data_IF_784939796740
#
_entry.id   IF_784939796740
#
_cell.length_a   1.000
_cell.length_b   1.000
_cell.length_c   1.000
_cell.angle_alpha   90.00
_cell.angle_beta   90.00
_cell.angle_gamma   90.00
#
_symmetry.space_group_name_H-M   'P 1'
#
loop_
_entity.id
_entity.type
_entity.pdbx_description
1 polymer ?
#
# COMPACT_ATOMS: atom_id res chain seq x y z
N UNK A 1 30.27 -1.23 17.01
CA UNK A 1 29.05 -0.20 16.88
C UNK A 1 28.01 -0.77 15.37
N UNK A 2 27.34 -1.45 16.45
CA UNK A 2 26.05 -2.38 15.40
C UNK A 2 25.50 -1.27 13.75
N UNK A 3 25.80 -1.60 13.27
CA UNK A 3 25.05 -1.09 11.79
C UNK A 3 24.08 -1.38 11.62
N UNK A 4 22.35 -0.44 11.88
CA UNK A 4 21.52 -1.00 11.78
C UNK A 4 21.25 -1.56 10.03
N UNK A 5 20.36 -2.48 10.34
CA UNK A 5 20.56 -3.73 8.91
C UNK A 5 19.47 -2.72 7.60
N UNK A 6 19.92 -2.14 6.94
CA UNK A 6 19.02 -1.90 5.59
C UNK A 6 17.91 -3.02 5.59
N UNK A 7 16.31 -2.44 6.28
CA UNK A 7 15.30 -3.09 6.12
C UNK A 7 15.08 -3.58 4.05
N UNK A 8 14.91 -4.86 4.07
CA UNK A 8 15.41 -5.29 2.31
C UNK A 8 13.52 -5.10 1.85
N UNK A 9 13.25 -3.80 1.98
CA UNK A 9 12.31 -2.71 0.87
C UNK A 9 12.78 -3.13 -0.74
N UNK A 10 12.60 -3.61 -1.35
CA UNK A 10 12.95 -3.38 -2.63
C UNK A 10 12.21 -2.09 -3.18
N UNK A 11 13.17 -1.36 -3.84
CA UNK A 11 12.63 -0.07 -4.72
C UNK A 11 11.16 0.55 -4.90
N UNK A 12 10.76 -0.33 -5.08
CA UNK A 12 9.39 -0.45 -5.20
C UNK A 12 8.51 -0.11 -4.31
N UNK A 13 8.61 -0.81 -3.31
CA UNK A 13 7.71 -0.91 -2.07
C UNK A 13 8.31 0.31 -1.41
N UNK A 14 9.33 0.86 -1.72
CA UNK A 14 9.74 2.41 -0.63
C UNK A 14 8.89 3.51 -1.19
N UNK A 15 8.84 2.84 -2.94
CA UNK A 15 8.39 4.17 -3.97
C UNK A 15 6.42 4.41 -3.75
N UNK A 16 5.97 3.05 -3.21
CA UNK A 16 4.74 3.21 -2.66
C UNK A 16 4.43 3.46 -1.63
N UNK A 17 5.40 3.63 -0.73
CA UNK A 17 4.78 4.21 1.10
C UNK A 17 4.79 5.43 0.44
N UNK A 18 6.39 6.19 -0.31
CA UNK A 18 6.19 7.24 -0.06
C UNK A 18 5.17 8.16 -1.11
N UNK A 19 4.63 7.64 -2.09
CA UNK A 19 3.29 7.58 -2.81
C UNK A 19 2.39 8.28 -1.53
N UNK A 20 1.91 7.06 -0.75
CA UNK A 20 0.88 6.55 0.14
C UNK A 20 1.15 8.40 1.46
N UNK A 21 2.33 8.59 1.75
CA UNK A 21 2.70 9.56 2.20
C UNK A 21 1.94 10.65 1.68
N UNK A 22 2.53 11.03 0.56
CA UNK A 22 2.50 12.05 -0.20
C UNK A 22 0.85 12.53 -0.45
N UNK A 23 0.20 11.11 -0.72
CA UNK A 23 -1.02 11.32 -0.53
C UNK A 23 -1.88 11.65 1.07
N UNK A 24 -1.76 11.32 1.35
CA UNK A 24 -1.73 12.06 3.25
C UNK A 24 -1.65 13.22 3.12
N UNK A 25 -0.06 13.73 3.42
CA UNK A 25 0.13 14.85 2.80
C UNK A 25 -0.96 15.87 1.89
N UNK A 26 -1.28 15.58 1.10
CA UNK A 26 -2.44 16.25 0.21
C UNK A 26 -3.56 16.17 0.88
N UNK A 27 -4.10 15.69 1.47
CA UNK A 27 -5.66 15.42 2.54
C UNK A 27 -5.09 16.15 4.03
N UNK A 28 -4.21 15.91 4.07
CA UNK A 28 -3.53 17.24 5.22
C UNK A 28 -3.79 18.85 5.14
N UNK A 29 -3.19 19.27 3.80
CA UNK A 29 -3.45 20.36 2.90
C UNK A 29 -5.26 20.19 2.23
N UNK A 30 -6.11 19.49 2.65
CA UNK A 30 -7.40 19.77 2.32
C UNK A 30 -7.89 19.06 1.15
N UNK A 31 -7.28 18.46 0.62
CA UNK A 31 -7.35 17.91 -0.69
C UNK A 31 -7.26 16.53 -0.78
N UNK A 32 -8.64 15.85 -0.59
CA UNK A 32 -8.88 14.54 -0.35
C UNK A 32 -9.75 14.04 -1.64
N UNK A 33 -10.22 14.86 -3.16
CA UNK A 33 -10.42 14.59 -3.86
C UNK A 33 -9.97 12.67 -4.61
N UNK A 34 -9.22 12.26 -4.48
CA UNK A 34 -8.36 11.40 -4.71
C UNK A 34 -8.12 10.28 -4.04
N UNK A 35 -8.09 10.60 -2.60
CA UNK A 35 -7.35 9.31 -1.38
C UNK A 35 -7.78 8.50 -1.49
N UNK A 36 -8.96 7.83 -1.63
CA UNK A 36 -9.59 6.58 -1.95
C UNK A 36 -9.33 5.70 -2.57
N UNK A 37 -9.23 6.28 -4.02
CA UNK A 37 -8.98 5.23 -5.79
C UNK A 37 -7.52 5.34 -5.59
N UNK A 38 -6.93 6.35 -5.19
CA UNK A 38 -5.68 6.29 -5.35
C UNK A 38 -4.81 5.37 -4.21
N UNK A 39 -5.18 5.74 -3.15
CA UNK A 39 -4.84 4.76 -2.08
C UNK A 39 -4.91 3.49 -2.16
N UNK A 40 -6.36 3.18 -2.84
CA UNK A 40 -6.45 1.49 -3.44
C UNK A 40 -5.41 0.79 -4.65
N UNK A 41 -5.04 1.92 -5.55
CA UNK A 41 -4.22 1.27 -6.37
C UNK A 41 -2.76 0.51 -5.57
N UNK A 42 -2.33 1.45 -4.59
CA UNK A 42 -0.76 1.44 -3.68
C UNK A 42 -0.83 0.46 -2.81
N UNK A 43 -2.08 -0.08 -1.78
CA UNK A 43 -2.14 -0.67 -1.35
C UNK A 43 -2.23 -2.55 -1.71
N UNK A 44 -3.08 -2.65 -2.82
CA UNK A 44 -3.04 -3.52 -3.95
C UNK A 44 -1.81 -4.10 -4.25
N UNK A 45 -0.99 -3.03 -4.89
CA UNK A 45 0.74 -2.78 -5.16
C UNK A 45 1.53 -3.37 -3.95
N UNK A 46 0.95 -2.82 -2.63
CA UNK A 46 2.16 -3.26 -1.97
C UNK A 46 1.70 -5.10 -1.65
N UNK A 47 0.11 -5.60 -1.36
CA UNK A 47 0.18 -6.84 -1.26
C UNK A 47 0.59 -7.59 -2.60
N UNK A 48 0.62 -7.13 -4.18
CA UNK A 48 1.05 -8.43 -5.13
C UNK A 48 2.69 -8.09 -4.75
N UNK A 49 3.11 -6.84 -4.21
CA UNK A 49 4.88 -7.07 -3.74
C UNK A 49 5.22 -8.00 -2.75
N UNK A 50 4.36 -8.52 -2.10
CA UNK A 50 4.29 -9.63 -1.01
C UNK A 50 4.80 -8.75 0.62
N UNK A 51 4.52 -7.38 0.54
CA UNK A 51 4.36 -6.90 1.89
C UNK A 51 2.97 -7.44 2.73
N UNK A 52 1.97 -8.28 2.32
CA UNK A 52 0.85 -8.69 3.68
C UNK A 52 1.69 -9.55 4.11
N UNK A 53 2.97 -10.37 3.71
CA UNK A 53 3.57 -11.24 4.84
C UNK A 53 4.77 -10.87 5.35
N UNK A 54 4.86 -9.56 5.49
CA UNK A 54 6.00 -9.11 6.26
C UNK A 54 5.39 -8.35 7.84
N UNK A 55 6.01 -8.62 8.44
CA UNK A 55 5.63 -8.30 10.21
C UNK A 55 5.81 -6.74 10.05
N UNK A 56 5.25 -5.95 10.38
CA UNK A 56 4.79 -4.56 10.36
C UNK A 56 3.26 -3.88 10.22
N UNK A 57 3.57 -2.48 10.48
CA UNK A 57 2.48 -1.77 10.35
C UNK A 57 2.86 -1.01 9.27
N UNK A 58 1.54 -0.92 8.11
CA UNK A 58 1.48 0.24 6.89
C UNK A 58 1.24 1.39 7.69
N UNK A 59 0.28 1.50 8.63
CA UNK A 59 0.24 2.62 9.43
C UNK A 59 1.32 3.25 9.70
N UNK A 60 2.38 3.11 10.98
CA UNK A 60 3.55 3.20 11.40
C UNK A 60 4.41 3.82 10.17
N UNK A 61 4.63 3.07 9.03
CA UNK A 61 5.89 3.25 7.92
C UNK A 61 5.00 4.93 7.44
N UNK A 62 3.97 4.65 7.02
CA UNK A 62 2.99 5.96 6.13
C UNK A 62 3.48 7.32 7.19
N UNK A 63 2.91 6.84 8.58
CA UNK A 63 3.07 8.22 9.70
C UNK A 63 4.58 8.73 9.53
N UNK A 64 5.41 7.26 9.84
CA UNK A 64 7.15 8.08 9.76
C UNK A 64 7.02 8.83 8.65
N UNK A 65 6.93 8.33 7.26
CA UNK A 65 7.18 8.95 5.72
C UNK A 65 6.47 10.74 5.82
N UNK A 66 4.99 10.36 6.27
CA UNK A 66 4.67 11.51 5.88
C UNK A 66 5.12 13.14 7.11
N UNK A 67 5.40 12.29 8.24
CA UNK A 67 5.98 13.19 9.14
C UNK A 67 7.78 14.18 8.50
N UNK A 68 7.98 13.16 7.61
CA UNK A 68 9.30 13.68 7.04
C UNK A 68 8.85 14.20 6.23
N UNK A 69 8.11 14.17 5.15
CA UNK A 69 7.97 14.38 3.81
C UNK A 69 7.16 16.16 4.12
N UNK A 70 5.83 16.28 4.85
CA UNK A 70 5.18 17.22 5.51
C UNK A 70 5.25 17.43 6.71
N UNK A 71 6.38 17.78 7.42
CA UNK A 71 6.33 17.98 8.66
C UNK A 71 5.44 18.96 9.25
N UNK A 72 5.36 19.96 8.66
CA UNK A 72 4.86 21.14 9.18
C UNK A 72 2.95 20.75 9.25
N UNK A 73 2.64 20.48 8.45
CA UNK A 73 1.16 20.01 8.39
C UNK A 73 0.97 18.24 8.71
N UNK A 74 1.81 17.37 8.90
CA UNK A 74 1.65 16.35 10.26
C UNK A 74 2.12 17.01 11.50
N UNK A 75 2.83 18.06 11.85
CA UNK A 75 2.75 17.66 12.83
C UNK A 75 1.36 18.50 14.04
N UNK A 76 1.28 19.67 12.88
CA UNK A 76 -0.36 20.80 13.64
C UNK A 76 -1.35 19.34 13.61
N UNK A 77 -1.48 18.57 12.32
CA UNK A 77 -2.40 17.61 12.02
C UNK A 77 -2.32 16.16 12.37
N UNK A 78 -1.34 16.02 13.96
CA UNK A 78 -1.04 14.62 13.86
C UNK A 78 -2.61 13.52 14.26
N UNK A 79 -3.09 13.88 14.72
CA UNK A 79 -4.75 13.44 14.87
C UNK A 79 -5.20 13.26 13.79
N UNK A 80 -5.41 13.85 12.71
CA UNK A 80 -6.12 14.10 11.07
C UNK A 80 -5.06 12.59 10.52
N UNK A 81 -3.83 12.60 10.22
CA UNK A 81 -2.85 11.97 9.98
C UNK A 81 -2.92 10.70 10.31
N UNK A 82 -3.14 10.74 12.35
CA UNK A 82 -2.73 9.20 12.63
C UNK A 82 -4.63 8.76 11.47
N UNK A 83 -5.98 9.40 12.09
CA UNK A 83 -6.88 8.75 11.35
C UNK A 83 -7.07 8.56 10.04
N UNK A 84 -5.86 8.98 9.04
CA UNK A 84 -5.89 8.63 7.45
C UNK A 84 -4.91 7.28 7.82
N UNK A 85 -3.92 7.25 8.37
CA UNK A 85 -3.34 6.38 8.22
C UNK A 85 -3.29 5.18 8.86
N UNK A 86 -4.59 5.08 9.64
CA UNK A 86 -5.25 4.30 10.27
C UNK A 86 -6.24 3.14 9.56
N UNK A 87 -6.72 4.57 8.67
CA UNK A 87 -8.05 3.58 7.86
C UNK A 87 -7.47 3.43 6.65
N UNK A 88 -6.14 3.61 6.20
CA UNK A 88 -5.21 2.53 5.18
C UNK A 88 -4.87 1.69 5.39
N UNK A 89 -4.58 1.45 6.61
CA UNK A 89 -4.14 0.05 7.22
C UNK A 89 -5.48 -1.13 7.61
N UNK A 90 -6.70 -0.15 7.75
CA UNK A 90 -7.91 -0.99 7.58
C UNK A 90 -8.17 -1.78 5.93
N UNK A 91 -7.74 -0.75 5.28
CA UNK A 91 -8.40 -0.98 4.17
C UNK A 91 -7.47 -1.98 3.55
N UNK A 92 -5.82 -1.75 3.81
CA UNK A 92 -4.53 -3.18 3.78
C UNK A 92 -5.08 -3.92 4.44
N UNK A 93 -5.79 -4.56 5.54
CA UNK A 93 -5.78 -5.79 6.03
C UNK A 93 -7.05 -6.23 5.35
N UNK A 94 -8.18 -5.53 5.05
CA UNK A 94 -9.09 -6.46 4.18
C UNK A 94 -8.47 -6.86 3.10
N UNK A 95 -7.65 -6.08 2.14
CA UNK A 95 -7.14 -6.47 0.85
C UNK A 95 -6.61 -7.71 0.77
N UNK A 96 -5.53 -7.90 2.01
CA UNK A 96 -4.71 -8.81 2.34
C UNK A 96 -5.29 -10.30 2.07
N UNK A 97 -6.28 -10.59 3.55
CA UNK A 97 -7.28 -11.34 4.01
C UNK A 97 -8.07 -11.43 2.65
N UNK A 98 -8.79 -10.71 1.42
CA UNK A 98 -9.30 -10.81 0.54
C UNK A 98 -8.46 -11.45 -0.29
N UNK A 99 -7.56 -11.17 -0.89
CA UNK A 99 -6.25 -11.96 -1.53
C UNK A 99 -5.67 -13.38 -1.58
N UNK A 100 -6.02 -13.29 0.52
CA UNK A 100 -5.57 -14.66 1.02
C UNK A 100 -6.71 -15.72 0.43
N UNK A 101 -8.07 -15.26 0.72
CA UNK A 101 -9.22 -16.15 0.53
C UNK A 101 -9.63 -16.29 -0.78
N UNK A 102 -8.83 -15.28 -1.69
CA UNK A 102 -9.44 -15.70 -3.48
C UNK A 102 -8.17 -15.70 -4.03
N UNK A 103 -7.52 -16.80 -3.79
CA UNK A 103 -5.86 -16.63 -4.50
C UNK A 103 -6.06 -16.62 -5.98
N UNK A 104 -7.40 -17.28 -6.81
CA UNK A 104 -7.72 -17.60 -7.86
C UNK A 104 -7.86 -16.15 -8.65
N UNK A 105 -8.61 -14.60 -7.96
CA UNK A 105 -8.74 -13.91 -8.30
C UNK A 105 -7.93 -13.24 -8.70
N UNK A 106 -6.59 -13.05 -8.27
CA UNK A 106 -5.07 -12.32 -8.85
C UNK A 106 -4.84 -13.05 -9.97
N UNK A 107 -4.74 -14.28 -10.58
CA UNK A 107 -4.24 -15.00 -11.63
C UNK A 107 -6.20 -14.51 -12.38
N UNK A 108 -5.82 -13.25 -13.03
CA UNK A 108 -6.09 -13.37 -14.60
C UNK A 108 -4.88 -14.01 -15.17
N UNK A 109 -5.53 -15.50 -15.10
CA UNK A 109 -5.55 -16.65 -16.31
C UNK A 109 -5.23 -15.93 -17.49
N UNK A 110 -4.17 -15.55 -18.33
CA UNK A 110 -4.08 -15.57 -19.35
C UNK A 110 -4.52 -16.87 -20.01
N UNK A 111 -5.98 -16.48 -20.51
CA UNK A 111 -6.94 -18.24 -20.89
C UNK A 111 -6.00 -18.33 -21.96
N UNK A 112 -5.05 -18.91 -22.01
CA UNK A 112 -4.42 -19.91 -23.23
C UNK A 112 -5.53 -20.06 -23.78
N UNK A 113 -6.17 -20.05 -24.75
CA UNK A 113 -6.69 -20.57 -26.27
C UNK A 113 -5.74 -21.57 -26.38
N UNK A 114 -6.18 -22.82 -26.09
CA UNK A 114 -5.59 -23.79 -26.52
C UNK A 114 -6.43 -25.16 -26.78
N UNK A 115 -6.62 -24.20 -28.76
CA UNK A 115 -7.73 -25.06 -29.66
C UNK A 115 -8.03 -26.12 -28.78
N UNK A 116 -9.27 -26.54 -29.10
CA UNK A 116 -9.95 -28.04 -29.35
C UNK A 116 -9.85 -28.17 -30.44
N UNK A 117 -8.67 -28.75 -31.47
CA UNK A 117 -8.38 -29.45 -32.54
C UNK A 117 -7.51 -30.81 -32.51
N UNK A 118 -8.54 -31.61 -32.22
CA UNK A 118 -8.01 -32.89 -32.65
C UNK A 118 -9.61 -33.34 -33.11
N UNK A 119 -9.15 -33.58 -34.84
CA UNK A 119 -9.80 -34.30 -35.63
C UNK A 119 -7.75 -35.37 -36.14
N UNK A 120 -8.29 -36.37 -35.85
CA UNK A 120 -7.59 -37.82 -36.44
C UNK A 120 -7.80 -38.85 -36.07
#
# INVERSE_FOLDING_TARGET
>A
MADPKPSESSPQIDELFDELAQLCCQCLQGDQSHMADRSEVFLKSLIQNGYARKDGSIQAEIEARAKDSCRESAMHRGGELSGLTKNLQDRFDRLAKWNSDNPQSNNQAKATNISSATDA
#
